data_IF_333316300667
#
_entry.id   IF_333316300667
#
_cell.length_a   1.000
_cell.length_b   1.000
_cell.length_c   1.000
_cell.angle_alpha   90.00
_cell.angle_beta   90.00
_cell.angle_gamma   90.00
#
_symmetry.space_group_name_H-M   'P 1'
#
loop_
_entity.id
_entity.type
_entity.pdbx_description
1 polymer ?
#
# COMPACT_ATOMS: atom_id res chain seq x y z
N UNK A 1 19.19 16.72 33.47
CA UNK A 1 19.78 15.31 32.94
C UNK A 1 18.00 15.29 32.56
N UNK A 2 17.83 15.20 31.11
CA UNK A 2 16.72 14.47 30.47
C UNK A 2 16.57 13.40 30.62
N UNK A 3 15.83 12.91 31.93
CA UNK A 3 15.82 10.99 31.79
C UNK A 3 14.28 10.82 31.21
N UNK A 4 14.14 10.20 30.44
CA UNK A 4 12.66 10.08 29.74
C UNK A 4 12.22 8.49 30.41
N UNK A 5 10.98 9.04 30.75
CA UNK A 5 10.44 8.04 32.27
C UNK A 5 9.63 6.93 31.53
N UNK A 6 9.59 6.24 29.80
CA UNK A 6 9.09 4.81 29.40
C UNK A 6 9.96 4.25 29.25
N UNK A 7 11.51 3.82 30.22
CA UNK A 7 12.40 3.18 30.28
C UNK A 7 13.54 3.45 29.21
N UNK A 8 14.26 2.59 28.34
CA UNK A 8 15.22 2.82 27.74
C UNK A 8 14.49 3.67 25.85
N UNK A 9 15.37 4.54 25.62
CA UNK A 9 15.21 5.25 24.35
C UNK A 9 14.74 4.71 23.15
N UNK A 10 15.72 2.80 23.46
CA UNK A 10 15.79 2.43 22.60
C UNK A 10 14.74 1.40 22.77
N UNK A 11 13.93 1.12 23.50
CA UNK A 11 12.30 0.50 23.18
C UNK A 11 11.43 1.85 23.09
N UNK A 12 11.45 2.61 23.29
CA UNK A 12 10.65 3.78 22.53
C UNK A 12 10.67 3.53 21.00
N UNK A 13 12.10 3.76 20.78
CA UNK A 13 12.30 3.72 18.87
C UNK A 13 11.79 2.23 18.75
N UNK A 14 11.77 0.90 19.35
CA UNK A 14 11.78 -0.16 18.92
C UNK A 14 9.76 -0.15 18.57
N UNK A 15 9.48 0.56 19.64
CA UNK A 15 7.78 0.57 19.90
C UNK A 15 7.61 1.12 18.37
N UNK A 16 7.91 2.68 18.47
CA UNK A 16 7.12 3.31 17.24
C UNK A 16 7.87 2.87 15.66
N UNK A 17 8.71 2.08 15.47
CA UNK A 17 8.82 1.25 14.16
C UNK A 17 7.85 0.46 14.49
N UNK A 18 8.00 -0.74 15.33
CA UNK A 18 6.96 -1.58 15.07
C UNK A 18 5.38 -1.12 14.90
N UNK A 19 4.92 0.33 15.27
CA UNK A 19 3.84 0.25 14.91
C UNK A 19 4.01 0.98 13.54
N UNK A 20 4.76 1.92 13.56
CA UNK A 20 4.97 2.66 11.79
C UNK A 20 4.94 0.89 10.71
N UNK A 21 5.50 0.54 11.09
CA UNK A 21 5.52 -1.18 10.04
C UNK A 21 4.24 -1.54 10.21
N UNK A 22 3.57 -2.10 11.45
CA UNK A 22 1.99 -2.35 11.29
C UNK A 22 0.91 -1.70 10.81
N UNK A 23 0.83 -0.23 11.21
CA UNK A 23 0.59 0.59 9.83
C UNK A 23 0.77 1.08 8.39
N UNK A 24 1.74 1.05 8.02
CA UNK A 24 2.15 0.51 6.59
C UNK A 24 2.14 -0.67 6.37
N UNK A 25 1.74 -1.72 6.94
CA UNK A 25 1.13 -2.63 6.07
C UNK A 25 -0.13 -3.10 5.93
N UNK A 26 -0.90 -2.39 6.82
CA UNK A 26 -2.64 -1.87 6.63
C UNK A 26 -2.94 -0.99 5.60
N UNK A 27 -1.92 0.02 5.58
CA UNK A 27 -1.89 0.94 4.35
C UNK A 27 -1.57 -0.10 2.83
N UNK A 28 -0.63 -0.73 2.88
CA UNK A 28 -0.22 -1.54 2.11
C UNK A 28 -1.76 -2.75 1.14
N UNK A 29 -1.99 -3.07 2.43
CA UNK A 29 -3.09 -4.46 2.08
C UNK A 29 -4.40 -3.69 1.51
N UNK A 30 -4.31 -2.13 2.09
CA UNK A 30 -5.67 -1.76 1.92
C UNK A 30 -5.41 -0.92 0.31
N UNK A 31 -4.01 -0.48 -0.17
CA UNK A 31 -4.01 -0.55 -1.05
C UNK A 31 -4.12 -1.12 -2.74
N UNK A 32 -3.56 -2.30 -2.15
CA UNK A 32 -3.79 -4.08 -2.85
C UNK A 32 -5.63 -4.42 -3.20
N UNK A 33 -6.36 -3.65 -2.05
CA UNK A 33 -7.54 -4.26 -2.56
C UNK A 33 -8.27 -3.04 -2.78
N UNK A 34 -7.70 -1.60 -2.99
CA UNK A 34 -8.28 -0.26 -3.58
C UNK A 34 -7.69 -0.44 -5.15
N UNK A 35 -6.76 -1.04 -5.86
CA UNK A 35 -6.64 -1.07 -6.67
C UNK A 35 -6.76 -2.41 -7.35
N UNK A 36 -7.12 -3.54 -6.64
CA UNK A 36 -8.43 -4.95 -7.23
C UNK A 36 -9.74 -3.99 -7.84
N UNK A 37 -9.87 -3.64 -6.81
CA UNK A 37 -11.48 -3.02 -6.71
C UNK A 37 -11.68 -1.84 -8.20
N UNK A 38 -10.69 -1.73 -8.41
CA UNK A 38 -10.90 -0.25 -9.12
C UNK A 38 -10.53 -0.43 -10.48
N UNK A 39 -9.66 -1.48 -10.83
CA UNK A 39 -9.24 -2.11 -12.12
C UNK A 39 -10.43 -3.15 -12.48
N UNK A 40 -10.95 -3.79 -11.42
CA UNK A 40 -12.09 -4.61 -11.97
C UNK A 40 -13.22 -3.43 -12.35
N UNK A 41 -13.35 -2.34 -11.94
CA UNK A 41 -14.44 -1.52 -12.24
C UNK A 41 -14.25 -0.76 -13.89
N UNK A 42 -13.12 -1.20 -14.23
CA UNK A 42 -12.38 -0.43 -15.21
C UNK A 42 -12.07 -1.72 -16.29
N UNK A 43 -11.60 -2.52 -16.43
CA UNK A 43 -11.33 -3.54 -17.67
C UNK A 43 -11.71 -4.69 -17.15
N UNK A 44 -12.27 -5.29 -18.72
CA UNK A 44 -12.93 -6.85 -18.42
C UNK A 44 -11.17 -7.88 -18.61
N UNK A 45 -10.69 -7.20 -19.26
CA UNK A 45 -9.31 -7.42 -18.75
C UNK A 45 -8.76 -8.69 -17.80
N UNK A 46 -8.46 -9.90 -17.80
CA UNK A 46 -8.11 -10.49 -16.76
C UNK A 46 -6.66 -10.49 -16.78
N UNK A 47 -5.50 -10.56 -17.73
CA UNK A 47 -4.38 -9.66 -17.53
C UNK A 47 -3.90 -8.83 -17.03
N UNK A 48 -4.51 -8.01 -17.22
CA UNK A 48 -4.02 -6.29 -17.07
C UNK A 48 -4.72 -5.99 -15.60
N UNK A 49 -5.75 -6.65 -14.81
CA UNK A 49 -6.39 -6.90 -13.99
C UNK A 49 -4.98 -7.64 -12.56
N UNK A 50 -4.85 -8.56 -12.87
CA UNK A 50 -3.47 -9.27 -12.16
C UNK A 50 -1.98 -8.38 -12.58
N UNK A 51 -1.52 -7.86 -13.58
CA UNK A 51 -0.58 -6.99 -14.14
C UNK A 51 -0.59 -5.91 -12.49
N UNK A 52 -1.91 -5.33 -12.69
CA UNK A 52 -1.85 -4.21 -11.79
C UNK A 52 -1.65 -4.20 -10.31
N UNK A 53 -2.63 -5.46 -9.86
CA UNK A 53 -2.56 -5.98 -8.69
C UNK A 53 -0.96 -6.48 -8.41
N UNK A 54 -0.36 -7.49 -9.02
CA UNK A 54 0.89 -7.45 -9.02
C UNK A 54 2.21 -6.61 -8.87
N UNK A 55 1.70 -5.37 -9.74
CA UNK A 55 2.57 -4.40 -9.43
C UNK A 55 2.53 -3.49 -7.74
N UNK A 56 1.33 -3.59 -7.60
CA UNK A 56 0.72 -2.44 -6.18
C UNK A 56 1.78 -3.48 -5.21
N UNK A 57 1.40 -5.04 -5.34
CA UNK A 57 1.96 -5.83 -4.23
C UNK A 57 3.31 -5.88 -4.25
N UNK A 58 4.26 -5.72 -5.27
CA UNK A 58 5.51 -5.38 -5.56
C UNK A 58 6.37 -4.68 -5.24
N UNK A 59 5.40 -3.11 -5.93
CA UNK A 59 5.82 -2.33 -5.69
C UNK A 59 5.36 -0.98 -4.59
N UNK A 60 4.44 -1.54 -3.42
CA UNK A 60 3.73 -0.91 -2.68
C UNK A 60 3.66 0.58 -3.42
N UNK A 61 3.71 1.73 -3.03
CA UNK A 61 3.64 3.04 -3.39
C UNK A 61 4.57 3.60 -4.94
N UNK A 62 5.49 3.00 -4.84
CA UNK A 62 5.76 3.40 -6.37
C UNK A 62 5.42 2.68 -7.71
N UNK A 63 4.97 1.31 -7.08
CA UNK A 63 3.57 0.33 -7.93
C UNK A 63 2.21 1.04 -8.30
N UNK A 64 1.79 1.31 -6.95
CA UNK A 64 0.56 2.22 -7.10
C UNK A 64 0.47 3.69 -7.43
N UNK A 65 1.34 4.19 -7.89
CA UNK A 65 2.15 5.35 -8.99
C UNK A 65 2.02 4.81 -10.13
N UNK A 66 2.84 3.81 -10.65
CA UNK A 66 2.52 3.56 -11.84
C UNK A 66 1.25 2.79 -12.13
N UNK A 67 0.57 1.87 -11.51
CA UNK A 67 -0.63 1.58 -12.08
C UNK A 67 -1.89 3.11 -12.10
N UNK A 68 -1.74 3.53 -11.32
CA UNK A 68 -2.40 5.62 -11.49
C UNK A 68 -1.57 6.17 -13.03
N UNK A 69 -0.84 5.59 -13.55
CA UNK A 69 -0.83 6.11 -14.83
C UNK A 69 -1.02 5.13 -16.20
N UNK A 70 -1.00 3.86 -15.65
CA UNK A 70 -1.81 2.81 -16.21
C UNK A 70 -3.06 2.49 -16.78
N UNK A 71 -4.04 3.03 -15.54
CA UNK A 71 -4.95 3.16 -15.40
C UNK A 71 -5.97 3.57 -16.67
N UNK A 72 -7.28 3.00 -16.94
CA UNK A 72 -7.56 3.11 -18.35
C UNK A 72 -8.84 4.53 -17.89
N UNK A 73 -8.59 5.16 -18.50
CA UNK A 73 -9.83 6.26 -18.44
C UNK A 73 -11.32 6.09 -18.61
N UNK A 74 -11.40 4.75 -19.49
CA UNK A 74 -12.83 5.22 -19.64
C UNK A 74 -13.24 3.67 -18.66
N UNK A 75 -14.38 3.50 -18.57
CA UNK A 75 -15.37 2.84 -17.67
C UNK A 75 -16.09 1.93 -18.49
N UNK A 76 -16.32 0.40 -18.53
CA UNK A 76 -16.66 -0.42 -19.43
C UNK A 76 -18.56 0.17 -18.80
N UNK A 77 -19.38 0.84 -19.92
CA UNK A 77 -21.03 1.10 -19.48
C UNK A 77 -21.62 0.17 -20.61
#
# INVERSE_FOLDING_TARGET
MFDWPGGSWQDTVRLVLTVLSIYGAIIWVALIFWVFRDIRQRTRDPVMQIISVLLVLAGFLPGHWIYLILRPRQTLT
#
